data_IF_866301079975
#
_entry.id   IF_866301079975
#
_cell.length_a   1.000
_cell.length_b   1.000
_cell.length_c   1.000
_cell.angle_alpha   90.00
_cell.angle_beta   90.00
_cell.angle_gamma   90.00
#
_symmetry.space_group_name_H-M   'P 1'
#
loop_
_entity.id
_entity.type
_entity.pdbx_description
1 polymer ?
#
# COMPACT_ATOMS: atom_id res chain seq x y z
N UNK A 1 32.60 0.81 0.43
CA UNK A 1 32.73 1.93 1.74
C UNK A 1 30.95 1.83 1.82
N UNK A 2 30.15 0.95 2.50
CA UNK A 2 28.67 1.54 3.26
C UNK A 2 28.47 2.80 3.56
N UNK A 3 28.30 3.46 3.36
CA UNK A 3 28.11 5.04 3.86
C UNK A 3 27.10 4.33 4.85
N UNK A 4 27.03 4.75 6.17
CA UNK A 4 26.47 4.54 7.31
C UNK A 4 25.11 5.55 7.10
N UNK A 5 24.44 5.28 6.76
CA UNK A 5 23.06 5.90 6.58
C UNK A 5 22.69 6.06 7.88
N UNK A 6 22.60 7.17 8.61
CA UNK A 6 22.04 7.41 9.49
C UNK A 6 20.54 7.83 9.29
N UNK A 7 19.64 6.83 10.00
CA UNK A 7 18.48 7.03 10.23
C UNK A 7 17.83 8.48 10.19
N UNK A 8 17.04 8.89 9.45
CA UNK A 8 16.36 10.43 9.49
C UNK A 8 15.70 10.01 10.39
N UNK A 9 15.45 11.42 11.44
CA UNK A 9 14.32 11.74 12.93
C UNK A 9 13.07 11.10 12.12
N UNK A 10 12.63 11.21 11.16
CA UNK A 10 11.56 10.52 10.29
C UNK A 10 11.36 9.76 10.70
N UNK A 11 12.07 8.39 10.39
CA UNK A 11 12.15 7.37 10.33
C UNK A 11 12.45 6.85 11.38
N UNK A 12 13.33 7.25 12.65
CA UNK A 12 13.21 7.17 14.08
C UNK A 12 11.81 7.28 15.00
N UNK A 13 11.02 8.26 14.31
CA UNK A 13 10.06 8.58 15.03
C UNK A 13 8.93 8.46 14.64
N UNK A 14 8.81 7.48 13.60
CA UNK A 14 7.65 7.51 12.48
C UNK A 14 6.64 6.71 13.47
N UNK A 15 6.52 5.91 14.03
CA UNK A 15 5.46 5.62 15.02
C UNK A 15 4.89 6.25 15.58
N UNK A 16 5.59 7.20 15.96
CA UNK A 16 4.99 9.08 16.82
C UNK A 16 4.13 9.35 15.92
N UNK A 17 4.87 9.91 14.81
CA UNK A 17 4.47 10.84 13.45
C UNK A 17 2.80 9.99 12.69
N UNK A 18 3.10 8.69 13.26
CA UNK A 18 1.77 7.68 12.44
C UNK A 18 0.60 8.28 14.14
N UNK A 19 0.99 8.35 14.96
CA UNK A 19 -0.52 8.01 16.21
C UNK A 19 -0.82 9.79 16.11
N UNK A 20 0.34 10.57 15.83
CA UNK A 20 -0.26 12.03 15.82
C UNK A 20 -1.07 11.82 14.76
N UNK A 21 -1.11 11.60 13.58
CA UNK A 21 -1.76 11.65 12.45
C UNK A 21 -3.38 10.90 12.69
N UNK A 22 -3.34 10.00 13.32
CA UNK A 22 -4.20 9.01 13.96
C UNK A 22 -5.32 10.15 14.82
N UNK A 23 -4.06 10.98 15.53
CA UNK A 23 -4.88 11.87 16.88
C UNK A 23 -5.94 12.80 15.70
N UNK A 24 -4.83 13.20 14.89
CA UNK A 24 -5.40 14.79 14.09
C UNK A 24 -6.41 13.94 13.34
N UNK A 25 -6.80 13.28 12.38
CA UNK A 25 -7.28 12.55 11.54
C UNK A 25 -8.97 12.50 12.13
N UNK A 26 -8.80 12.10 13.41
CA UNK A 26 -10.51 11.46 13.98
C UNK A 26 -10.31 12.84 14.82
N UNK A 27 -9.49 13.93 15.38
CA UNK A 27 -9.93 15.06 15.16
C UNK A 27 -10.66 15.79 15.06
N UNK A 28 -10.08 16.09 13.06
CA UNK A 28 -10.55 16.90 12.09
C UNK A 28 -11.53 16.39 11.82
N UNK A 29 -11.77 14.71 11.46
CA UNK A 29 -13.38 14.33 11.60
C UNK A 29 -14.42 15.04 12.18
N UNK A 30 -14.22 14.90 13.76
CA UNK A 30 -14.92 15.12 14.67
C UNK A 30 -15.33 16.95 14.22
N UNK A 31 -14.69 17.89 14.08
CA UNK A 31 -14.86 19.14 13.93
C UNK A 31 -15.22 20.03 12.63
N UNK A 32 -14.86 19.38 11.82
CA UNK A 32 -15.52 19.29 10.45
C UNK A 32 -15.89 17.84 9.70
N UNK A 33 -17.23 17.25 9.73
CA UNK A 33 -17.48 16.22 9.28
C UNK A 33 -18.00 16.72 7.56
N UNK A 34 -18.12 18.08 7.67
CA UNK A 34 -18.79 18.49 6.25
C UNK A 34 -17.18 18.35 5.36
N UNK A 35 -16.23 18.79 5.79
CA UNK A 35 -15.17 18.91 4.70
C UNK A 35 -14.60 16.78 4.41
N UNK A 36 -14.99 15.57 5.17
CA UNK A 36 -15.09 14.31 5.22
C UNK A 36 -15.76 14.41 4.56
N UNK A 37 -17.04 14.80 4.44
CA UNK A 37 -17.91 13.85 3.28
C UNK A 37 -17.80 14.44 2.04
N UNK A 38 -17.67 16.07 1.75
CA UNK A 38 -17.26 16.69 0.60
C UNK A 38 -16.44 15.89 -0.04
N UNK A 39 -15.09 15.52 0.41
CA UNK A 39 -14.02 14.79 0.37
C UNK A 39 -14.02 12.77 -0.41
N UNK A 40 -15.24 12.37 0.63
CA UNK A 40 -15.72 11.20 0.23
C UNK A 40 -16.38 11.91 -1.44
N UNK A 41 -17.61 12.67 -1.35
CA UNK A 41 -18.05 13.07 -2.74
C UNK A 41 -17.10 13.12 -4.02
N UNK A 42 -15.99 13.32 -3.61
CA UNK A 42 -14.79 13.60 -4.82
C UNK A 42 -14.54 12.30 -5.25
N UNK A 43 -15.51 11.36 -5.20
CA UNK A 43 -14.97 9.75 -5.53
C UNK A 43 -15.37 9.66 -6.97
N UNK A 44 -14.73 8.98 -7.32
CA UNK A 44 -14.65 8.11 -9.09
C UNK A 44 -14.52 6.73 -8.79
N UNK A 45 -15.62 5.83 -8.97
CA UNK A 45 -15.93 3.95 -8.78
C UNK A 45 -15.81 3.97 -7.48
N UNK A 46 -16.07 4.67 -6.64
CA UNK A 46 -15.60 4.56 -5.26
C UNK A 46 -13.96 4.69 -4.66
N UNK A 47 -13.30 5.33 -5.70
CA UNK A 47 -12.17 6.02 -5.35
C UNK A 47 -11.86 7.60 -5.10
N UNK A 48 -11.53 7.60 -4.04
CA UNK A 48 -11.66 9.23 -3.71
C UNK A 48 -10.37 10.15 -4.32
N UNK A 49 -10.57 10.94 -5.30
CA UNK A 49 -9.62 11.89 -5.99
C UNK A 49 -8.31 12.04 -5.09
N UNK A 50 -8.35 12.93 -3.68
CA UNK A 50 -7.55 13.55 -3.21
C UNK A 50 -6.74 12.36 -2.50
N UNK A 51 -6.97 11.15 -2.41
CA UNK A 51 -6.10 9.76 -1.48
C UNK A 51 -5.58 9.24 -2.74
N UNK A 52 -5.86 8.71 -4.12
CA UNK A 52 -5.65 8.93 -5.21
C UNK A 52 -4.11 9.60 -5.42
N UNK A 53 -4.71 11.08 -5.74
CA UNK A 53 -3.44 11.61 -5.43
C UNK A 53 -1.86 11.60 -4.43
N UNK A 54 -2.67 11.28 -2.97
CA UNK A 54 -1.63 11.08 -2.32
C UNK A 54 -0.76 10.02 -2.46
N UNK A 55 -1.07 8.90 -2.69
CA UNK A 55 -1.04 7.57 -2.90
C UNK A 55 -0.16 7.55 -4.47
N UNK A 56 -0.53 8.32 -5.53
CA UNK A 56 0.41 8.20 -6.26
C UNK A 56 1.90 9.31 -5.81
N UNK A 57 1.68 10.22 -5.41
CA UNK A 57 3.46 10.30 -4.35
C UNK A 57 3.79 9.83 -3.55
N UNK A 58 2.74 8.70 -2.95
CA UNK A 58 3.75 8.40 -2.21
C UNK A 58 4.42 7.37 -3.15
N UNK A 59 3.73 6.40 -3.62
CA UNK A 59 4.18 5.41 -4.40
C UNK A 59 5.10 5.70 -5.83
N UNK A 60 5.12 6.82 -6.50
CA UNK A 60 6.09 7.28 -7.39
C UNK A 60 7.22 7.15 -6.66
N UNK A 61 8.01 7.56 -5.90
CA UNK A 61 9.15 7.67 -5.84
C UNK A 61 9.96 6.67 -5.28
N UNK A 62 8.75 5.19 -4.77
CA UNK A 62 9.25 3.95 -4.68
C UNK A 62 9.54 3.40 -6.59
N UNK A 63 8.71 3.69 -7.06
CA UNK A 63 8.98 3.30 -8.71
C UNK A 63 10.01 3.59 -9.44
N UNK A 64 9.84 5.20 -9.15
CA UNK A 64 11.36 5.74 -9.71
C UNK A 64 12.33 5.45 -9.52
N UNK A 65 12.83 4.81 -8.20
CA UNK A 65 13.96 3.96 -7.59
C UNK A 65 14.11 2.50 -8.30
N UNK A 66 12.89 1.90 -9.00
CA UNK A 66 13.04 0.54 -9.89
C UNK A 66 14.14 0.56 -10.86
N UNK A 67 15.24 -0.26 -10.93
CA UNK A 67 16.19 -0.76 -11.91
C UNK A 67 15.31 -1.56 -12.68
N UNK A 68 15.09 -1.55 -13.29
CA UNK A 68 14.52 -2.25 -14.62
C UNK A 68 15.80 -3.25 -15.09
N UNK A 69 17.07 -2.90 -14.90
CA UNK A 69 18.30 -3.72 -15.24
C UNK A 69 18.23 -4.55 -14.26
N UNK A 70 18.55 -3.94 -13.03
CA UNK A 70 18.89 -5.15 -11.71
C UNK A 70 17.32 -6.04 -11.90
N UNK A 71 16.03 -6.12 -12.10
CA UNK A 71 15.00 -6.62 -12.44
C UNK A 71 15.81 -8.09 -12.95
N UNK A 72 15.88 -7.47 -14.48
CA UNK A 72 16.39 -8.42 -15.46
C UNK A 72 17.56 -9.34 -14.88
N UNK A 73 18.68 -8.61 -14.18
CA UNK A 73 19.37 -9.48 -13.47
C UNK A 73 18.98 -10.46 -12.49
N UNK A 74 18.31 -9.92 -11.28
CA UNK A 74 17.68 -11.28 -10.43
C UNK A 74 16.79 -12.16 -10.98
N UNK A 75 15.90 -11.94 -12.43
CA UNK A 75 15.79 -13.10 -12.94
C UNK A 75 16.32 -14.27 -13.48
N UNK A 76 17.54 -13.93 -13.78
CA UNK A 76 18.75 -14.91 -13.81
C UNK A 76 19.08 -15.61 -12.09
N UNK A 77 18.52 -15.11 -10.98
CA UNK A 77 18.95 -15.77 -10.03
C UNK A 77 17.52 -16.28 -9.24
N UNK A 78 17.04 -17.76 -9.77
CA UNK A 78 15.44 -18.08 -9.35
C UNK A 78 15.05 -18.31 -7.94
N UNK A 79 15.99 -18.98 -7.46
CA UNK A 79 16.11 -19.54 -6.32
C UNK A 79 15.05 -18.86 -4.98
N UNK A 80 15.95 -17.24 -5.00
CA UNK A 80 15.32 -16.47 -3.89
C UNK A 80 13.88 -15.95 -4.71
N UNK A 81 13.88 -15.79 -5.62
CA UNK A 81 12.66 -15.05 -6.05
C UNK A 81 11.77 -15.63 -6.55
N UNK A 82 11.92 -17.12 -6.16
CA UNK A 82 10.80 -18.36 -6.81
C UNK A 82 10.05 -18.73 -5.04
N UNK A 83 11.19 -18.86 -4.26
CA UNK A 83 10.54 -18.97 -2.95
C UNK A 83 9.99 -17.49 -1.67
N UNK A 84 10.67 -16.10 -2.79
CA UNK A 84 9.67 -14.84 -2.07
C UNK A 84 8.66 -14.92 -2.51
N UNK A 85 8.03 -14.91 -4.39
CA UNK A 85 7.05 -15.10 -5.01
C UNK A 85 6.04 -16.30 -4.15
N UNK A 86 6.48 -17.58 -3.77
CA UNK A 86 5.55 -18.49 -3.37
C UNK A 86 5.10 -18.08 -2.10
N UNK A 87 5.85 -17.64 -1.33
CA UNK A 87 5.69 -17.39 0.37
C UNK A 87 5.22 -15.51 0.38
N UNK A 88 5.18 -14.94 -0.85
CA UNK A 88 3.99 -13.88 -0.95
C UNK A 88 2.92 -13.97 -0.69
N UNK A 89 2.88 -14.95 -2.53
CA UNK A 89 1.32 -14.76 -3.20
C UNK A 89 0.65 -15.97 -2.68
N UNK A 90 1.48 -17.24 -2.48
CA UNK A 90 1.09 -18.79 -2.02
C UNK A 90 0.51 -18.94 -0.48
N UNK A 91 1.87 -18.20 0.26
CA UNK A 91 1.31 -18.81 1.21
C UNK A 91 0.35 -17.56 2.26
N UNK A 92 1.51 -16.20 2.43
CA UNK A 92 0.53 -15.13 2.84
C UNK A 92 -0.77 -15.06 3.11
N UNK A 93 -1.13 -14.92 1.55
CA UNK A 93 -2.99 -14.72 1.49
C UNK A 93 -3.90 -15.58 2.21
N UNK A 94 -3.32 -16.44 1.94
CA UNK A 94 -4.32 -17.84 2.51
C UNK A 94 -4.22 -18.07 3.94
N UNK A 95 -2.72 -17.60 4.53
CA UNK A 95 -2.37 -17.68 5.99
C UNK A 95 -3.24 -16.28 6.59
N UNK A 96 -3.35 -15.54 6.25
CA UNK A 96 -4.35 -13.99 6.47
C UNK A 96 -5.12 -14.28 6.73
N UNK A 97 -6.33 -14.83 5.17
CA UNK A 97 -7.32 -15.18 5.59
C UNK A 97 -7.81 -16.23 6.63
N UNK A 98 -7.01 -17.12 6.90
CA UNK A 98 -7.03 -18.68 7.41
C UNK A 98 -7.02 -17.75 9.40
N UNK A 99 -6.61 -16.78 9.26
CA UNK A 99 -6.11 -16.26 10.83
C UNK A 99 -7.65 -14.91 11.00
N UNK A 100 -7.59 -14.10 9.96
CA UNK A 100 -9.00 -13.31 9.86
C UNK A 100 -10.11 -14.27 10.22
N UNK A 101 -10.55 -15.45 9.39
CA UNK A 101 -11.58 -16.35 9.46
C UNK A 101 -11.69 -16.61 11.26
N UNK A 102 -10.63 -17.38 12.02
CA UNK A 102 -10.46 -17.81 12.72
C UNK A 102 -10.83 -16.42 13.98
N UNK A 103 -10.13 -15.60 13.97
CA UNK A 103 -10.61 -14.45 15.60
C UNK A 103 -11.34 -13.66 14.75
N UNK A 104 -12.04 -13.25 13.44
CA UNK A 104 -13.29 -12.27 13.22
C UNK A 104 -14.60 -13.12 12.96
N UNK A 105 -14.23 -13.79 12.33
CA UNK A 105 -15.50 -15.12 12.15
C UNK A 105 -16.06 -16.03 12.96
N UNK A 106 -15.08 -16.48 13.89
CA UNK A 106 -15.54 -17.37 14.77
C UNK A 106 -15.13 -16.98 16.63
N UNK A 107 -13.99 -16.02 16.75
CA UNK A 107 -13.94 -15.71 17.90
C UNK A 107 -14.16 -14.43 18.80
N UNK A 108 -14.56 -13.81 17.43
CA UNK A 108 -14.78 -12.36 18.08
C UNK A 108 -16.01 -11.89 16.99
N UNK A 109 -16.68 -13.08 16.22
CA UNK A 109 -18.10 -12.54 15.95
C UNK A 109 -19.10 -12.24 16.97
N UNK A 110 -19.14 -12.23 18.24
CA UNK A 110 -20.22 -11.77 18.89
C UNK A 110 -19.89 -10.14 19.52
N UNK A 111 -18.25 -9.77 19.14
CA UNK A 111 -18.02 -8.57 19.50
C UNK A 111 -18.12 -7.27 18.37
N UNK A 112 -18.47 -8.04 17.10
CA UNK A 112 -18.65 -7.57 15.61
C UNK A 112 -20.45 -7.84 15.62
N UNK A 113 -21.12 -7.46 16.23
CA UNK A 113 -22.67 -7.59 15.88
C UNK A 113 -23.07 -6.44 14.79
N UNK A 114 -23.88 -6.55 14.07
CA UNK A 114 -24.54 -5.61 12.81
C UNK A 114 -24.27 -5.58 11.36
N UNK A 115 -24.51 -4.95 10.16
CA UNK A 115 -23.95 -5.11 9.45
C UNK A 115 -23.40 -3.52 8.74
N UNK A 116 -22.91 -3.49 7.62
CA UNK A 116 -22.19 -2.22 6.73
C UNK A 116 -23.02 -2.63 5.21
N UNK A 117 -23.46 -1.56 5.08
CA UNK A 117 -24.25 -1.10 3.55
C UNK A 117 -22.49 -0.92 3.06
N UNK A 118 -22.52 -1.74 2.14
CA UNK A 118 -21.17 -1.69 1.22
C UNK A 118 -21.70 -0.32 0.15
N UNK A 119 -20.40 0.56 -0.36
CA UNK A 119 -20.59 1.54 -1.17
C UNK A 119 -20.81 0.69 -2.68
N UNK A 120 -21.71 -0.73 -2.91
CA UNK A 120 -22.03 -1.02 -3.97
C UNK A 120 -23.87 -1.44 -3.70
N UNK A 121 -24.19 -1.00 -2.31
CA UNK A 121 -26.01 -0.65 -2.03
C UNK A 121 -25.86 -2.16 -1.21
N UNK A 122 -25.19 -3.16 -1.00
CA UNK A 122 -25.78 -4.22 -0.61
C UNK A 122 -25.30 -4.67 1.34
N UNK A 123 -26.33 -5.03 1.80
CA UNK A 123 -25.97 -5.20 3.01
C UNK A 123 -24.89 -6.40 3.74
N UNK A 124 -24.25 -6.40 4.39
CA UNK A 124 -23.01 -7.65 4.88
C UNK A 124 -23.13 -7.61 6.35
N UNK A 125 -22.62 -8.37 7.04
CA UNK A 125 -22.29 -8.43 8.01
C UNK A 125 -21.21 -8.12 8.51
N UNK A 126 -21.16 -7.45 9.26
CA UNK A 126 -19.77 -6.53 9.84
C UNK A 126 -18.52 -7.39 9.70
N UNK A 127 -18.37 -8.63 10.44
CA UNK A 127 -17.28 -9.22 10.41
C UNK A 127 -16.70 -9.68 9.05
N UNK A 128 -17.84 -10.14 8.24
CA UNK A 128 -17.68 -10.45 6.57
C UNK A 128 -16.39 -8.90 5.73
N UNK A 129 -17.01 -7.93 6.17
CA UNK A 129 -16.27 -6.80 5.67
C UNK A 129 -14.82 -6.50 6.50
N UNK A 130 -14.70 -6.91 7.65
CA UNK A 130 -13.22 -6.80 8.38
C UNK A 130 -12.55 -7.87 7.82
N UNK A 131 -13.12 -9.12 8.00
CA UNK A 131 -12.46 -10.29 6.82
C UNK A 131 -11.57 -9.88 5.55
N UNK A 132 -12.65 -8.97 4.90
CA UNK A 132 -12.39 -8.48 3.48
C UNK A 132 -11.03 -7.35 3.40
N UNK A 133 -11.14 -6.80 4.43
CA UNK A 133 -10.47 -5.57 4.37
C UNK A 133 -8.70 -6.10 5.16
N UNK A 134 -8.85 -7.27 5.90
CA UNK A 134 -7.64 -8.63 6.18
C UNK A 134 -6.96 -9.13 5.31
N UNK A 135 -8.09 -9.86 4.08
CA UNK A 135 -7.38 -10.19 3.04
C UNK A 135 -6.79 -8.95 2.11
N UNK A 136 -7.44 -8.43 1.50
CA UNK A 136 -6.72 -6.89 0.34
C UNK A 136 -5.60 -6.54 1.41
N UNK A 137 -5.55 -6.15 2.71
CA UNK A 137 -4.43 -6.11 3.23
C UNK A 137 -2.99 -7.11 3.36
N UNK A 138 -3.45 -8.34 3.47
CA UNK A 138 -3.15 -9.59 3.17
C UNK A 138 -2.07 -10.15 2.07
N UNK A 139 -3.32 -9.53 1.06
CA UNK A 139 -2.55 -9.90 -0.65
C UNK A 139 -1.52 -8.55 -1.05
N UNK A 140 -1.78 -7.46 -0.51
CA UNK A 140 -0.48 -6.34 -0.67
C UNK A 140 0.25 -6.41 -0.21
N UNK A 141 1.57 -6.46 -1.41
CA UNK A 141 2.98 -6.84 -0.59
C UNK A 141 3.53 -5.46 -0.11
N UNK A 142 4.34 -5.39 0.74
CA UNK A 142 5.03 -4.07 1.49
C UNK A 142 6.09 -3.74 0.73
N UNK A 143 6.46 -2.78 0.53
CA UNK A 143 7.43 -2.39 -0.46
C UNK A 143 8.68 -1.12 0.09
N UNK A 144 8.16 -0.54 0.77
CA UNK A 144 9.28 0.66 1.67
C UNK A 144 10.07 0.15 2.61
N UNK A 145 9.30 -0.62 3.54
CA UNK A 145 9.74 -0.49 4.67
C UNK A 145 10.63 -1.71 4.67
N UNK A 146 10.76 -2.60 3.68
CA UNK A 146 11.02 -3.87 3.73
C UNK A 146 12.66 -3.27 3.09
N UNK A 147 13.24 -2.40 3.02
CA UNK A 147 14.30 -2.00 2.75
C UNK A 147 15.10 -1.54 4.05
N UNK A 148 14.28 -0.66 4.95
CA UNK A 148 14.65 -0.78 6.25
C UNK A 148 15.09 -1.44 6.83
N UNK A 149 13.96 -2.72 6.85
CA UNK A 149 14.31 -3.92 7.88
C UNK A 149 15.39 -4.52 6.96
N UNK A 150 15.60 -4.78 5.85
CA UNK A 150 16.64 -5.41 5.32
C UNK A 150 17.80 -4.81 5.72
N UNK A 151 17.98 -3.39 5.59
CA UNK A 151 19.27 -2.66 6.00
C UNK A 151 19.64 -2.93 7.81
N UNK A 152 18.23 -3.18 8.24
CA UNK A 152 18.64 -3.03 9.64
C UNK A 152 19.26 -4.63 10.10
N UNK A 153 18.73 -5.63 9.06
CA UNK A 153 18.71 -7.02 9.60
C UNK A 153 20.19 -6.90 9.13
N UNK A 154 21.13 -6.22 8.47
CA UNK A 154 22.21 -6.43 7.64
C UNK A 154 22.19 -7.70 6.56
N UNK A 155 20.99 -7.35 5.87
CA UNK A 155 20.69 -8.36 4.71
C UNK A 155 21.46 -7.68 3.47
N UNK A 156 21.18 -8.80 2.09
CA UNK A 156 21.53 -8.10 1.11
C UNK A 156 20.54 -7.25 0.10
N UNK A 157 21.10 -5.75 0.38
CA UNK A 157 20.20 -4.35 -0.29
C UNK A 157 20.11 -5.07 -1.66
N UNK A 158 20.54 -5.10 -2.36
CA UNK A 158 20.14 -5.02 -3.95
C UNK A 158 19.53 -6.87 -4.24
N UNK A 159 19.56 -7.54 -3.26
CA UNK A 159 18.52 -8.18 -3.67
C UNK A 159 17.17 -8.03 -2.70
N UNK A 160 17.00 -7.26 -2.05
CA UNK A 160 15.96 -6.69 -1.41
C UNK A 160 15.17 -5.98 -2.18
N UNK A 161 16.27 -4.99 -3.16
CA UNK A 161 15.39 -4.36 -4.04
C UNK A 161 15.03 -4.68 -5.13
N UNK A 162 15.67 -5.71 -5.62
CA UNK A 162 15.28 -6.55 -6.84
C UNK A 162 13.80 -7.45 -6.62
N UNK A 163 13.48 -7.81 -5.16
CA UNK A 163 12.31 -8.17 -4.47
C UNK A 163 11.09 -7.76 -4.52
N UNK A 164 11.68 -6.36 -4.41
CA UNK A 164 10.75 -5.30 -4.02
C UNK A 164 9.86 -4.73 -5.39
N UNK A 165 10.52 -5.13 -6.42
CA UNK A 165 10.56 -4.70 -7.68
C UNK A 165 9.74 -5.74 -8.58
N UNK A 166 10.16 -7.05 -8.35
CA UNK A 166 9.29 -8.13 -8.71
C UNK A 166 8.30 -8.61 -8.07
N UNK A 167 7.93 -8.09 -6.78
CA UNK A 167 6.73 -8.07 -5.79
C UNK A 167 5.70 -7.15 -6.39
N UNK A 168 6.27 -5.90 -6.79
CA UNK A 168 5.25 -4.33 -7.44
C UNK A 168 5.04 -5.13 -8.39
N UNK A 169 5.55 -5.89 -9.58
CA UNK A 169 4.98 -5.95 -10.68
C UNK A 169 4.34 -7.47 -11.04
N UNK A 170 4.29 -8.23 -10.08
CA UNK A 170 3.14 -9.33 -9.61
C UNK A 170 2.10 -8.96 -9.13
N UNK A 171 2.15 -7.85 -8.31
CA UNK A 171 0.91 -6.94 -7.83
C UNK A 171 -0.10 -6.34 -8.60
N UNK A 172 0.49 -6.08 -9.90
CA UNK A 172 -0.40 -5.53 -10.79
C UNK A 172 -1.07 -6.84 -11.52
N UNK A 173 -0.62 -8.32 -11.82
CA UNK A 173 -1.61 -9.09 -12.48
C UNK A 173 -2.12 -10.63 -11.17
N UNK A 174 -1.59 -10.45 -10.12
CA UNK A 174 -2.16 -11.56 -9.04
C UNK A 174 -3.05 -10.68 -7.87
N UNK A 175 -2.84 -9.61 -7.65
CA UNK A 175 -3.79 -8.77 -6.60
C UNK A 175 -5.08 -8.67 -7.35
N UNK A 176 -5.47 -8.75 -7.98
CA UNK A 176 -7.27 -8.60 -8.93
C UNK A 176 -7.61 -10.46 -8.60
N UNK A 177 -6.66 -10.91 -9.06
CA UNK A 177 -7.47 -12.68 -9.26
C UNK A 177 -7.36 -12.83 -7.85
N UNK A 178 -6.14 -12.99 -6.84
CA UNK A 178 -6.60 -13.47 -5.52
C UNK A 178 -7.29 -12.76 -4.60
N UNK A 179 -7.68 -11.48 -4.90
CA UNK A 179 -8.65 -10.74 -4.45
C UNK A 179 -9.82 -11.40 -4.60
N UNK A 180 -10.25 -11.43 -5.77
CA UNK A 180 -11.69 -11.53 -6.00
C UNK A 180 -11.79 -13.08 -5.72
N UNK A 181 -11.00 -14.36 -5.31
CA UNK A 181 -10.82 -15.82 -5.42
C UNK A 181 -11.27 -15.44 -3.99
N UNK A 182 -10.50 -15.07 -3.04
CA UNK A 182 -10.87 -14.69 -1.59
C UNK A 182 -11.74 -14.22 -1.05
N UNK A 183 -12.07 -13.07 -1.64
CA UNK A 183 -13.33 -12.33 -1.38
C UNK A 183 -14.64 -13.08 -1.50
N UNK A 184 -14.82 -13.71 -2.90
CA UNK A 184 -16.04 -15.36 -3.03
C UNK A 184 -15.66 -15.62 -1.89
N UNK A 185 -14.60 -16.57 -1.94
CA UNK A 185 -14.79 -17.67 -0.52
C UNK A 185 -15.40 -17.10 0.74
N UNK A 186 -15.11 -15.50 1.09
CA UNK A 186 -15.57 -14.74 2.00
C UNK A 186 -17.25 -14.36 1.98
N UNK A 187 -17.88 -14.92 0.71
CA UNK A 187 -19.28 -14.53 0.15
C UNK A 187 -18.98 -13.00 0.26
N UNK A 188 -18.31 -12.09 -0.06
CA UNK A 188 -18.65 -10.75 -0.21
C UNK A 188 -18.64 -10.39 -1.51
N UNK A 189 -19.22 -9.33 -2.23
CA UNK A 189 -19.19 -8.78 -3.41
C UNK A 189 -18.27 -8.44 -4.12
N UNK A 190 -17.77 -8.81 -4.99
CA UNK A 190 -16.66 -8.53 -5.50
C UNK A 190 -16.63 -7.60 -6.39
N UNK A 191 -15.73 -6.22 -6.05
CA UNK A 191 -15.97 -5.02 -6.73
C UNK A 191 -14.75 -5.33 -7.93
N UNK A 192 -15.30 -5.96 -8.77
CA UNK A 192 -13.76 -6.31 -9.85
C UNK A 192 -13.65 -4.52 -10.51
N UNK A 193 -14.77 -3.87 -11.11
CA UNK A 193 -14.60 -2.38 -11.31
C UNK A 193 -13.35 -1.53 -10.07
N UNK A 194 -14.03 -1.68 -9.38
CA UNK A 194 -13.30 -1.29 -8.50
C UNK A 194 -11.72 -1.26 -8.21
N UNK A 195 -11.22 -2.55 -7.73
CA UNK A 195 -10.12 -3.42 -7.67
C UNK A 195 -9.02 -3.27 -9.19
N UNK A 196 -9.76 -3.71 -10.41
CA UNK A 196 -9.17 -3.09 -11.42
C UNK A 196 -8.33 -1.64 -11.55
N UNK A 197 -9.59 -0.69 -11.78
CA UNK A 197 -9.40 0.97 -11.46
C UNK A 197 -8.33 1.08 -10.48
N UNK A 198 -8.47 0.87 -9.06
CA UNK A 198 -7.48 0.96 -8.43
C UNK A 198 -6.40 0.27 -8.17
N UNK A 199 -5.85 -0.82 -9.13
CA UNK A 199 -4.76 -1.19 -9.49
C UNK A 199 -3.96 -0.68 -10.64
N UNK A 200 -4.41 -0.03 -11.39
CA UNK A 200 -4.38 0.67 -12.44
C UNK A 200 -3.82 1.99 -12.25
N UNK A 201 -4.85 2.56 -11.23
CA UNK A 201 -4.42 4.28 -10.87
C UNK A 201 -3.38 3.99 -9.64
N UNK A 202 -3.14 3.19 -8.84
CA UNK A 202 -2.51 2.96 -7.37
C UNK A 202 -1.27 2.50 -7.71
N UNK A 203 -1.25 1.41 -8.69
CA UNK A 203 -0.01 0.79 -9.08
C UNK A 203 0.35 1.03 -10.25
N UNK A 204 -0.33 1.05 -11.59
CA UNK A 204 0.64 1.25 -12.75
C UNK A 204 1.03 2.84 -13.01
N UNK A 205 -0.36 3.62 -13.10
CA UNK A 205 0.01 4.80 -13.07
C UNK A 205 1.01 5.11 -12.91
N UNK A 206 1.64 5.17 -11.02
CA UNK A 206 3.03 5.66 -10.58
C UNK A 206 4.63 5.08 -11.22
N UNK A 207 4.03 3.40 -11.91
CA UNK A 207 5.15 2.60 -12.41
C UNK A 207 5.19 2.74 -13.50
N UNK A 208 4.22 3.66 -14.54
CA UNK A 208 4.44 3.96 -15.78
C UNK A 208 5.14 5.26 -15.82
N UNK A 209 4.83 6.21 -15.25
CA UNK A 209 5.28 7.49 -14.68
C UNK A 209 6.82 7.40 -14.19
N UNK A 210 6.99 6.35 -13.13
CA UNK A 210 8.21 6.25 -13.00
C UNK A 210 9.49 5.83 -13.65
N UNK A 211 9.00 4.83 -14.28
CA UNK A 211 9.50 4.63 -15.44
C UNK A 211 10.28 5.17 -16.62
N UNK A 212 9.15 6.17 -17.17
CA UNK A 212 9.35 6.97 -17.92
C UNK A 212 10.46 8.35 -17.43
N UNK A 213 9.98 8.95 -16.39
CA UNK A 213 10.54 9.98 -15.96
C UNK A 213 12.21 9.17 -15.49
N UNK A 214 12.59 8.29 -14.54
CA UNK A 214 13.66 7.36 -14.63
C UNK A 214 14.17 7.89 -15.77
N UNK A 215 13.77 7.18 -17.16
CA UNK A 215 14.65 6.56 -18.05
C UNK A 215 15.09 8.05 -18.70
N UNK A 216 13.94 9.39 -18.82
CA UNK A 216 13.91 10.34 -19.43
C UNK A 216 15.26 11.47 -18.33
N UNK A 217 15.24 11.00 -17.25
CA UNK A 217 16.02 12.42 -16.46
C UNK A 217 17.41 11.61 -16.53
N UNK A 218 17.75 10.57 -16.61
CA UNK A 218 19.12 9.52 -16.56
C UNK A 218 19.71 9.97 -17.92
N UNK A 219 18.98 10.00 -18.97
CA UNK A 219 19.44 10.23 -20.56
C UNK A 219 19.75 11.98 -20.60
N UNK A 220 19.02 12.97 -19.63
CA UNK A 220 19.11 14.43 -19.93
C UNK A 220 20.16 15.09 -18.74
N UNK A 221 20.23 14.01 -17.53
CA UNK A 221 21.01 14.90 -16.59
C UNK A 221 22.13 13.91 -16.11
N UNK A 222 21.66 12.70 -16.44
CA UNK A 222 22.82 11.80 -15.75
C UNK A 222 22.52 10.77 -14.35
N UNK A 223 23.34 9.72 -14.06
CA UNK A 223 22.59 9.40 -13.11
C UNK A 223 23.18 9.73 -11.75
N UNK A 224 24.27 10.49 -12.19
CA UNK A 224 24.93 11.16 -10.30
C UNK A 224 23.86 12.35 -10.15
N UNK A 225 23.06 13.20 -10.57
CA UNK A 225 21.99 13.82 -10.74
C UNK A 225 21.01 13.42 -10.22
N UNK A 226 20.66 12.46 -10.65
CA UNK A 226 19.39 11.48 -10.53
C UNK A 226 19.18 10.98 -9.34
N UNK A 227 20.66 10.24 -8.56
CA UNK A 227 20.56 9.79 -7.31
C UNK A 227 20.79 11.28 -6.32
N UNK A 228 21.33 12.00 -6.51
CA UNK A 228 22.09 13.05 -5.48
C UNK A 228 21.03 13.75 -5.31
N UNK A 229 20.59 14.83 -6.10
CA UNK A 229 19.33 15.72 -6.15
C UNK A 229 17.90 14.80 -6.34
N UNK A 230 17.52 14.54 -7.48
CA UNK A 230 15.91 14.19 -7.60
C UNK A 230 15.35 12.99 -6.67
N UNK A 231 15.92 11.92 -6.45
CA UNK A 231 16.06 11.13 -5.29
C UNK A 231 15.34 11.74 -3.47
N UNK A 232 16.90 12.51 -3.50
CA UNK A 232 16.84 13.42 -1.81
C UNK A 232 15.28 14.33 -2.16
N UNK A 233 15.15 14.83 -2.81
CA UNK A 233 13.62 15.84 -2.96
C UNK A 233 12.77 14.89 -2.75
N UNK A 234 12.31 13.60 -3.52
CA UNK A 234 11.47 13.10 -3.56
C UNK A 234 10.87 12.21 -2.22
N UNK A 235 11.86 11.85 -1.30
CA UNK A 235 11.87 11.44 -0.03
C UNK A 235 10.93 12.23 0.77
N UNK A 236 11.14 13.72 1.04
CA UNK A 236 10.29 14.61 1.63
C UNK A 236 8.87 14.37 1.52
N UNK A 237 8.61 14.35 -0.05
CA UNK A 237 7.10 14.46 -0.87
C UNK A 237 6.41 13.39 -0.42
N UNK A 238 7.04 11.96 0.09
CA UNK A 238 6.82 10.84 -0.14
C UNK A 238 5.68 10.79 1.41
N UNK A 239 6.85 11.35 2.45
CA UNK A 239 6.27 11.24 3.80
C UNK A 239 5.36 11.97 3.83
N UNK A 240 5.01 13.23 3.40
CA UNK A 240 4.33 14.21 3.46
C UNK A 240 2.63 13.44 3.03
N UNK A 241 3.09 12.97 1.35
CA UNK A 241 1.92 12.25 1.05
C UNK A 241 1.39 11.57 2.06
N UNK A 242 2.86 10.40 2.43
CA UNK A 242 2.01 9.45 3.36
C UNK A 242 1.53 9.74 4.41
N UNK A 243 2.00 10.90 5.36
CA UNK A 243 1.08 10.96 6.79
C UNK A 243 -0.52 12.25 6.52
N UNK A 244 -0.44 12.74 5.20
CA UNK A 244 -1.45 13.46 4.52
C UNK A 244 -2.55 11.97 4.28
N UNK A 245 -1.85 10.94 3.71
CA UNK A 245 -3.05 9.88 3.29
C UNK A 245 -3.67 9.14 4.81
N UNK A 246 -2.76 9.20 5.92
CA UNK A 246 -3.12 8.78 6.89
C UNK A 246 -4.03 9.13 7.51
N UNK A 247 -4.03 10.99 7.49
CA UNK A 247 -5.24 11.65 8.72
C UNK A 247 -6.14 11.74 7.43
N UNK A 248 -6.10 11.88 6.24
CA UNK A 248 -7.41 11.50 5.53
C UNK A 248 -8.35 10.16 6.07
N UNK A 249 -7.60 8.87 5.83
CA UNK A 249 -8.24 7.84 6.23
C UNK A 249 -8.77 7.52 6.89
N UNK A 250 -8.24 8.42 8.58
CA UNK A 250 -8.88 8.31 9.83
C UNK A 250 -10.19 9.30 9.71
N UNK A 251 -9.94 10.36 9.22
CA UNK A 251 -10.80 11.59 9.01
C UNK A 251 -12.28 10.77 8.47
N UNK A 252 -11.49 10.15 7.69
CA UNK A 252 -13.10 9.46 7.14
C UNK A 252 -14.02 8.36 8.19
N UNK A 253 -13.35 8.01 8.55
CA UNK A 253 -13.71 6.80 9.68
C UNK A 253 -13.85 7.52 11.11
N UNK A 254 -13.50 8.48 11.44
CA UNK A 254 -13.85 9.13 12.67
C UNK A 254 -15.36 9.21 13.42
N UNK A 255 -15.99 9.12 12.53
CA UNK A 255 -17.43 8.96 12.94
C UNK A 255 -18.13 6.94 13.60
N UNK A 256 -17.13 6.43 12.76
CA UNK A 256 -17.40 4.66 12.95
C UNK A 256 -16.06 4.82 14.34
N UNK A 257 -15.28 5.15 14.33
CA UNK A 257 -14.09 5.14 15.50
C UNK A 257 -14.53 5.90 16.69
N UNK A 258 -15.74 6.57 16.76
CA UNK A 258 -15.87 7.10 17.93
C UNK A 258 -17.31 6.81 18.53
N UNK A 259 -17.76 5.88 17.65
CA UNK A 259 -19.40 5.44 18.23
C UNK A 259 -19.64 4.63 19.21
#
# INVERSE_FOLDING_TARGET
MVEKSTLSIFEKYLSLWVLLCIGAGIFLGKLAPEVAVKLDTFAVYQVSIPIAICLFFMMYPIMVKIDFAEVVKAAKTPKPVALTLFINWAVKPFTMYVIAFFFLGYLFKEFLPGTEIIKSGQEVELWRSYISGAILLGIAPCTAMVLMWGYLAKGNDGLTLVMVAINSLSMLILYAPLGGFLLGVNAMPIPWQTILLSVLIYVALPLIAGYFSRKWLIQYKGLEWFNTRFLHHLTPISIIALLLTLILLFSFKGEIIMK
#
